data_IF_472648555950
#
_entry.id   IF_472648555950
#
_cell.length_a   1.000
_cell.length_b   1.000
_cell.length_c   1.000
_cell.angle_alpha   90.00
_cell.angle_beta   90.00
_cell.angle_gamma   90.00
#
_symmetry.space_group_name_H-M   'P 1'
#
loop_
_entity.id
_entity.type
_entity.pdbx_description
1 polymer ?
#
# COMPACT_ATOMS: atom_id res chain seq x y z
N UNK A 1 57.74 39.37 -8.75
CA UNK A 1 56.55 40.13 -7.60
C UNK A 1 55.83 38.93 -7.42
N UNK A 2 56.59 38.33 -6.24
CA UNK A 2 55.91 37.24 -6.03
C UNK A 2 55.41 37.20 -4.23
N UNK A 3 54.17 37.57 -4.13
CA UNK A 3 53.63 37.72 -3.11
C UNK A 3 53.97 36.52 -2.23
N UNK A 4 54.71 36.82 -1.59
CA UNK A 4 54.47 35.18 -0.09
C UNK A 4 53.83 35.06 0.59
N UNK A 5 52.35 34.56 0.24
CA UNK A 5 51.56 34.52 1.13
C UNK A 5 51.76 33.59 2.39
N UNK A 6 51.50 34.12 3.63
CA UNK A 6 51.93 33.61 4.74
C UNK A 6 51.60 32.13 4.88
N UNK A 7 52.24 31.50 6.04
CA UNK A 7 52.10 30.39 6.14
C UNK A 7 50.44 30.00 6.07
N UNK A 8 49.45 31.02 6.97
CA UNK A 8 48.43 30.87 7.54
C UNK A 8 47.55 30.79 5.88
N UNK A 9 47.93 31.53 5.03
CA UNK A 9 46.98 31.77 3.69
C UNK A 9 46.79 30.72 2.81
N UNK A 10 48.24 30.08 3.01
CA UNK A 10 48.38 28.39 2.11
C UNK A 10 47.70 27.48 3.15
N UNK A 11 47.52 27.27 4.38
CA UNK A 11 46.24 26.29 4.92
C UNK A 11 45.20 26.75 4.62
N UNK A 12 44.43 27.95 4.90
CA UNK A 12 43.31 28.27 4.47
C UNK A 12 42.51 27.67 2.86
N UNK A 13 44.06 28.26 1.83
CA UNK A 13 43.30 27.82 0.65
C UNK A 13 43.32 26.21 0.45
N UNK A 14 44.11 25.27 1.31
CA UNK A 14 44.68 24.04 1.06
C UNK A 14 42.90 23.59 1.70
N UNK A 15 42.37 24.28 2.83
CA UNK A 15 41.23 23.78 3.82
C UNK A 15 39.85 23.84 2.70
N UNK A 16 39.99 25.23 1.80
CA UNK A 16 38.91 25.53 1.09
C UNK A 16 38.88 24.17 0.00
N UNK A 17 39.89 24.15 -0.61
CA UNK A 17 40.04 22.89 -2.07
C UNK A 17 39.73 21.66 -1.37
N UNK A 18 39.94 21.27 0.09
CA UNK A 18 39.84 20.03 0.42
C UNK A 18 38.25 20.21 0.92
N UNK A 19 37.53 20.78 1.50
CA UNK A 19 35.92 21.04 1.88
C UNK A 19 35.37 21.23 0.21
N UNK A 20 35.83 21.66 -0.64
CA UNK A 20 35.04 22.04 -1.78
C UNK A 20 35.28 20.53 -2.90
N UNK A 21 36.47 19.70 -2.61
CA UNK A 21 36.56 18.28 -3.01
C UNK A 21 35.26 17.34 -2.45
N UNK A 22 35.53 17.51 -1.08
CA UNK A 22 34.76 16.84 0.03
C UNK A 22 32.70 17.14 -0.77
N UNK A 23 32.73 18.12 -1.04
CA UNK A 23 31.50 18.62 -0.93
C UNK A 23 31.09 17.87 -2.73
N UNK A 24 31.77 18.34 -3.64
CA UNK A 24 31.35 17.32 -5.08
C UNK A 24 31.66 16.26 -5.25
N UNK A 25 32.56 15.32 -4.22
CA UNK A 25 32.47 13.98 -3.87
C UNK A 25 31.10 13.45 -3.87
N UNK A 26 30.96 13.98 -2.18
CA UNK A 26 29.60 13.68 -1.71
C UNK A 26 28.62 14.25 -2.93
N UNK A 27 28.32 15.21 -3.32
CA UNK A 27 27.30 15.74 -4.58
C UNK A 27 27.29 14.42 -5.47
N UNK A 28 28.68 14.10 -5.78
CA UNK A 28 28.72 12.99 -7.10
C UNK A 28 28.21 11.62 -6.39
N UNK A 29 28.15 11.19 -5.41
CA UNK A 29 28.54 9.50 -4.55
C UNK A 29 26.46 9.98 -3.84
N UNK A 30 26.40 10.65 -3.83
CA UNK A 30 25.06 11.08 -3.64
C UNK A 30 24.36 10.78 -4.46
N UNK A 31 24.71 11.44 -5.78
CA UNK A 31 23.50 11.33 -7.47
C UNK A 31 23.75 10.56 -8.49
N UNK A 32 25.13 9.53 -8.23
CA UNK A 32 25.34 8.52 -8.91
C UNK A 32 24.18 7.23 -8.44
N UNK A 33 24.10 7.33 -7.13
CA UNK A 33 22.76 6.35 -6.68
C UNK A 33 21.16 7.04 -7.83
N UNK A 34 20.81 8.06 -7.13
CA UNK A 34 19.77 8.55 -7.86
C UNK A 34 19.57 8.44 -9.62
N UNK A 35 21.14 8.89 -10.03
CA UNK A 35 21.24 8.55 -11.65
C UNK A 35 21.10 7.48 -11.67
N UNK A 36 21.74 6.51 -11.39
CA UNK A 36 21.79 5.04 -11.78
C UNK A 36 20.50 4.35 -12.02
N UNK A 37 19.64 4.50 -10.73
CA UNK A 37 17.94 4.10 -10.61
C UNK A 37 17.25 4.64 -11.66
N UNK A 38 17.14 5.92 -11.46
CA UNK A 38 16.85 6.80 -12.89
C UNK A 38 17.00 6.14 -14.19
N UNK A 39 17.83 6.28 -14.63
CA UNK A 39 18.09 5.19 -15.97
C UNK A 39 18.21 3.70 -16.20
N UNK A 40 18.32 3.01 -14.67
CA UNK A 40 17.66 1.73 -14.98
C UNK A 40 16.18 1.56 -15.25
N UNK A 41 15.29 2.39 -14.23
CA UNK A 41 13.64 2.48 -14.55
C UNK A 41 13.22 3.29 -16.01
N UNK A 42 14.11 4.18 -16.33
CA UNK A 42 13.88 4.33 -18.06
C UNK A 42 14.12 3.04 -18.73
N UNK A 43 15.53 2.60 -18.99
CA UNK A 43 15.99 1.70 -19.84
C UNK A 43 14.44 0.70 -20.08
N UNK A 44 14.15 0.31 -18.49
CA UNK A 44 12.85 -0.72 -18.63
C UNK A 44 11.23 0.06 -19.24
N UNK A 45 11.26 1.32 -18.68
CA UNK A 45 10.20 1.77 -19.68
C UNK A 45 10.30 1.48 -21.49
N UNK A 46 11.72 2.38 -21.53
CA UNK A 46 11.76 2.00 -23.06
C UNK A 46 11.78 0.94 -23.81
N UNK A 47 12.63 -0.16 -22.84
CA UNK A 47 12.32 -1.66 -23.43
C UNK A 47 10.75 -2.30 -23.81
N UNK A 48 9.95 -1.59 -22.92
CA UNK A 48 8.83 -1.85 -22.72
C UNK A 48 8.12 -1.66 -24.08
N UNK A 49 8.41 -0.97 -25.20
CA UNK A 49 7.94 0.09 -26.11
C UNK A 49 6.72 0.95 -25.91
N UNK A 50 6.30 1.75 -25.02
CA UNK A 50 5.46 2.06 -24.35
C UNK A 50 4.82 3.01 -25.65
N UNK A 51 3.90 3.77 -26.22
CA UNK A 51 4.19 4.68 -26.95
C UNK A 51 4.21 6.03 -25.94
N UNK A 52 5.35 6.43 -26.27
CA UNK A 52 5.79 7.69 -26.06
C UNK A 52 5.13 8.98 -25.56
N UNK A 53 4.11 9.66 -26.46
CA UNK A 53 3.15 10.08 -25.85
C UNK A 53 2.34 9.76 -25.03
N UNK A 54 1.30 9.01 -25.13
CA UNK A 54 0.32 8.55 -23.71
C UNK A 54 0.79 8.34 -22.70
N UNK A 55 2.43 7.49 -22.50
CA UNK A 55 3.29 7.61 -21.26
C UNK A 55 3.48 9.12 -20.86
N UNK A 56 4.09 9.60 -21.35
CA UNK A 56 4.45 11.18 -21.03
C UNK A 56 3.30 11.61 -20.36
N UNK A 57 2.03 11.89 -20.56
CA UNK A 57 0.64 12.66 -20.43
C UNK A 57 0.49 12.27 -19.27
N UNK A 58 0.03 10.48 -19.17
CA UNK A 58 0.06 10.02 -17.34
C UNK A 58 1.08 10.46 -16.56
N UNK A 59 2.32 10.52 -17.14
CA UNK A 59 3.38 10.64 -16.04
C UNK A 59 3.66 12.19 -15.58
N UNK A 60 2.79 13.63 -16.78
CA UNK A 60 2.71 14.49 -16.60
C UNK A 60 1.14 14.46 -15.72
N UNK A 61 0.30 13.90 -15.70
CA UNK A 61 -1.11 14.00 -14.66
C UNK A 61 -0.59 13.21 -12.99
N UNK A 62 0.13 12.24 -13.52
CA UNK A 62 0.50 11.70 -11.76
C UNK A 62 1.61 12.46 -10.88
N UNK A 63 2.63 13.75 -11.62
CA UNK A 63 3.04 14.17 -10.96
C UNK A 63 2.58 15.81 -10.36
N UNK A 64 1.47 16.51 -11.62
CA UNK A 64 0.54 17.59 -11.31
C UNK A 64 -0.32 16.67 -9.91
N UNK A 65 -1.09 15.46 -9.94
CA UNK A 65 -1.76 15.24 -8.95
C UNK A 65 -1.13 15.02 -7.61
N UNK A 66 0.35 14.42 -7.57
CA UNK A 66 1.23 14.36 -6.74
C UNK A 66 1.44 16.41 -5.59
N UNK A 67 1.57 17.05 -6.56
CA UNK A 67 2.14 18.00 -6.44
C UNK A 67 1.12 18.86 -5.48
N UNK A 68 -0.67 18.83 -5.90
CA UNK A 68 -1.46 19.08 -5.05
C UNK A 68 -1.95 17.96 -3.84
N UNK A 69 -1.26 16.83 -3.69
CA UNK A 69 -1.66 16.48 -2.22
C UNK A 69 -0.40 17.06 -1.22
N UNK A 70 0.47 17.28 -1.89
CA UNK A 70 1.72 18.19 -1.15
C UNK A 70 1.44 18.89 -0.59
N UNK A 71 0.20 20.09 -1.77
CA UNK A 71 0.45 21.75 -1.47
C UNK A 71 -1.22 21.26 -0.45
N UNK A 72 -1.90 20.87 -0.66
CA UNK A 72 -3.28 20.35 0.97
C UNK A 72 -2.77 20.02 1.91
N UNK A 73 -1.90 19.04 2.00
CA UNK A 73 -1.26 18.70 3.04
C UNK A 73 -0.24 20.46 3.87
N UNK A 74 0.48 20.75 3.12
CA UNK A 74 0.80 22.22 3.41
C UNK A 74 0.05 23.23 4.19
N UNK A 75 -1.20 23.28 3.61
CA UNK A 75 -2.26 23.88 3.95
C UNK A 75 -3.32 23.31 5.45
N UNK A 76 -2.91 21.77 5.38
CA UNK A 76 -3.25 21.59 6.94
C UNK A 76 -2.78 21.88 8.27
N UNK A 77 -2.83 22.09 9.01
CA UNK A 77 -1.73 22.35 9.89
C UNK A 77 -0.83 21.34 10.52
N UNK A 78 -0.58 20.19 10.24
CA UNK A 78 0.13 18.88 10.68
C UNK A 78 1.32 19.47 10.78
N UNK A 79 2.13 19.60 11.54
CA UNK A 79 3.75 19.76 11.72
C UNK A 79 4.51 18.40 11.49
N UNK A 80 3.79 17.56 11.35
CA UNK A 80 4.42 16.13 11.28
C UNK A 80 4.24 15.61 10.19
N UNK A 81 5.27 14.93 9.55
CA UNK A 81 5.30 14.07 8.36
C UNK A 81 4.21 13.30 7.89
N UNK A 82 3.28 13.49 7.07
CA UNK A 82 2.16 12.51 7.06
C UNK A 82 2.50 11.61 5.89
N UNK A 83 2.62 10.46 6.23
CA UNK A 83 2.53 9.00 5.91
C UNK A 83 1.72 8.76 4.60
N UNK A 84 2.34 7.58 4.05
CA UNK A 84 2.26 7.80 2.17
C UNK A 84 1.76 6.19 1.91
N UNK A 85 0.70 5.56 1.73
CA UNK A 85 0.20 4.34 1.82
C UNK A 85 -0.39 3.73 0.05
N UNK A 86 0.20 3.14 -0.46
CA UNK A 86 -0.28 2.91 -1.68
C UNK A 86 -1.47 1.76 -1.65
N UNK A 87 -2.66 1.86 -2.05
CA UNK A 87 -3.46 0.98 -1.82
C UNK A 87 -3.72 0.18 -3.06
N UNK A 88 -4.15 -0.83 -3.56
CA UNK A 88 -4.33 -1.95 -4.49
C UNK A 88 -5.49 -3.03 -4.77
N UNK A 89 -5.62 -3.28 -5.29
CA UNK A 89 -6.89 -4.77 -5.18
C UNK A 89 -7.64 -4.55 -7.19
N UNK A 90 -8.19 -5.76 -6.97
CA UNK A 90 -8.97 -5.50 -8.09
C UNK A 90 -10.49 -5.02 -8.21
N UNK A 91 -11.03 -5.00 -9.03
CA UNK A 91 -12.41 -4.46 -9.29
C UNK A 91 -13.54 -4.34 -8.33
N UNK A 92 -13.27 -6.06 -7.54
CA UNK A 92 -14.45 -5.96 -6.61
C UNK A 92 -14.10 -5.56 -5.05
N UNK A 93 -12.47 -5.05 -5.23
CA UNK A 93 -12.07 -4.70 -3.67
C UNK A 93 -12.80 -3.52 -3.49
N UNK A 94 -13.70 -2.67 -4.53
CA UNK A 94 -14.18 -1.15 -3.95
C UNK A 94 -12.99 -0.28 -3.53
N UNK A 95 -11.90 -0.18 -3.68
CA UNK A 95 -10.98 0.75 -3.35
C UNK A 95 -11.42 2.10 -3.32
N UNK A 96 -12.51 2.88 -4.04
CA UNK A 96 -13.14 4.31 -3.80
C UNK A 96 -13.87 4.10 -2.69
N UNK A 97 -14.46 3.24 -2.31
CA UNK A 97 -15.47 3.04 -1.19
C UNK A 97 -14.52 2.59 0.07
N UNK A 98 -13.79 1.99 0.11
CA UNK A 98 -13.04 1.94 0.66
C UNK A 98 -12.38 3.44 1.35
N UNK A 99 -11.71 3.69 0.42
CA UNK A 99 -11.16 5.16 0.82
C UNK A 99 -11.81 6.31 1.41
N UNK A 100 -13.42 6.54 0.36
CA UNK A 100 -14.33 6.94 0.93
C UNK A 100 -14.50 6.62 2.15
N UNK A 101 -14.78 5.65 2.57
CA UNK A 101 -15.17 5.46 4.32
C UNK A 101 -14.16 5.28 5.40
N UNK A 102 -12.93 5.72 5.02
CA UNK A 102 -12.20 6.20 5.92
C UNK A 102 -11.68 7.76 6.22
N UNK A 103 -12.97 8.53 5.14
CA UNK A 103 -13.30 9.85 5.32
C UNK A 103 -11.96 10.41 4.47
N UNK A 104 -11.53 9.42 3.22
CA UNK A 104 -10.79 10.55 2.38
C UNK A 104 -11.69 11.53 1.42
N UNK A 105 -10.29 12.65 0.81
CA UNK A 105 -10.96 13.47 0.17
C UNK A 105 -10.08 13.17 -1.21
N UNK A 106 -11.19 12.59 -2.40
CA UNK A 106 -9.83 12.60 -3.57
C UNK A 106 -9.84 14.09 -4.07
N UNK A 107 -8.83 13.73 -4.52
CA UNK A 107 -8.08 14.98 -5.25
C UNK A 107 -8.28 15.36 -6.49
N UNK A 108 -8.53 16.21 -6.66
CA UNK A 108 -9.40 16.11 -8.65
C UNK A 108 -7.67 16.16 -9.36
N UNK A 109 -7.90 14.99 -10.33
CA UNK A 109 -7.35 15.22 -11.62
C UNK A 109 -7.24 16.43 -12.09
N UNK A 110 -6.10 16.69 -12.32
CA UNK A 110 -5.97 18.21 -13.25
C UNK A 110 -6.36 17.89 -15.27
N UNK A 111 -7.05 18.14 -15.45
CA UNK A 111 -8.01 18.05 -16.95
C UNK A 111 -6.76 18.74 -17.77
N UNK A 112 -5.60 18.01 -18.19
CA UNK A 112 -4.71 18.66 -19.58
C UNK A 112 -5.70 18.55 -20.88
N UNK A 113 -5.82 20.17 -21.11
CA UNK A 113 -6.83 20.53 -22.47
C UNK A 113 -7.66 19.46 -23.24
N UNK A 114 -8.77 19.13 -22.08
CA UNK A 114 -10.05 18.36 -22.88
C UNK A 114 -9.64 16.83 -22.92
N UNK A 115 -8.53 16.30 -23.18
CA UNK A 115 -8.30 14.52 -22.71
C UNK A 115 -8.54 14.06 -21.41
N UNK A 116 -9.18 13.70 -21.06
CA UNK A 116 -8.97 12.43 -19.37
C UNK A 116 -8.05 11.57 -19.63
N UNK A 117 -6.45 12.27 -19.47
CA UNK A 117 -5.88 11.32 -18.95
C UNK A 117 -6.32 10.29 -18.04
N UNK A 118 -5.93 9.51 -18.38
CA UNK A 118 -6.64 7.77 -17.90
C UNK A 118 -5.06 8.05 -16.59
N UNK A 119 -5.20 8.19 -15.62
CA UNK A 119 -4.80 8.72 -14.26
C UNK A 119 -4.09 7.32 -13.65
N UNK A 120 -3.02 7.25 -14.12
CA UNK A 120 -2.48 5.91 -13.38
C UNK A 120 -2.60 5.19 -11.73
N UNK A 121 -3.02 6.86 -10.99
CA UNK A 121 -3.38 7.08 -9.56
C UNK A 121 -3.86 7.79 -9.31
N UNK A 122 -4.66 7.68 -8.12
CA UNK A 122 -5.42 8.40 -7.79
C UNK A 122 -4.95 9.13 -6.32
N UNK A 123 -5.19 10.18 -5.94
CA UNK A 123 -4.84 10.27 -4.47
C UNK A 123 -5.54 10.95 -3.58
N UNK A 124 -5.61 10.34 -2.80
CA UNK A 124 -6.60 10.68 -1.59
C UNK A 124 -6.31 11.47 0.00
N UNK A 125 -6.77 12.56 0.63
CA UNK A 125 -6.38 12.71 1.76
C UNK A 125 -7.19 12.25 2.68
N UNK A 126 -6.53 11.44 3.77
CA UNK A 126 -7.13 11.48 4.93
C UNK A 126 -6.72 12.38 6.24
N UNK A 127 -7.83 12.36 7.19
CA UNK A 127 -7.22 13.05 8.53
C UNK A 127 -5.79 12.51 8.88
N UNK A 128 -4.77 12.01 8.48
CA UNK A 128 -3.90 11.27 9.04
C UNK A 128 -2.83 10.54 8.00
N UNK A 129 -3.26 10.40 6.85
CA UNK A 129 -2.59 9.22 5.79
C UNK A 129 -2.49 10.03 4.63
N UNK A 130 -2.06 10.28 3.32
CA UNK A 130 -2.16 10.30 1.81
C UNK A 130 -2.08 8.36 1.29
N UNK A 131 -3.29 8.60 1.12
CA UNK A 131 -3.73 7.27 0.16
C UNK A 131 -3.49 7.48 -1.11
N UNK A 132 -2.87 6.24 -2.23
CA UNK A 132 -2.55 6.54 -3.80
C UNK A 132 -3.44 5.31 -3.88
N UNK A 133 -4.66 5.33 -4.84
CA UNK A 133 -5.24 4.04 -4.84
C UNK A 133 -4.52 3.96 -6.11
N UNK A 134 -4.17 2.80 -6.52
CA UNK A 134 -4.32 1.79 -7.38
C UNK A 134 -5.17 1.71 -8.39
N UNK A 135 -5.75 1.62 -9.87
CA UNK A 135 -6.69 1.09 -10.98
C UNK A 135 -6.80 -0.08 -10.67
N UNK A 136 -7.72 -0.62 -10.80
CA UNK A 136 -7.88 -2.44 -10.92
C UNK A 136 -7.47 -3.07 -11.99
N UNK A 137 -7.11 -2.17 -13.11
CA UNK A 137 -6.40 -2.60 -14.38
C UNK A 137 -5.11 -3.18 -14.12
N UNK A 138 -4.67 -2.28 -13.09
CA UNK A 138 -3.33 -2.74 -13.09
C UNK A 138 -3.06 -4.21 -11.78
N UNK A 139 -3.93 -4.84 -11.45
CA UNK A 139 -4.19 -5.64 -10.70
C UNK A 139 -5.10 -6.78 -11.40
N UNK A 140 -6.12 -6.34 -12.43
CA UNK A 140 -6.75 -7.35 -12.99
C UNK A 140 -5.91 -7.98 -14.32
N UNK A 141 -6.62 -8.23 -15.47
CA UNK A 141 -6.33 -9.01 -17.14
C UNK A 141 -5.26 -8.49 -17.35
N UNK A 142 -5.62 -7.48 -17.30
CA UNK A 142 -4.61 -6.52 -18.57
C UNK A 142 -3.20 -6.27 -17.97
N UNK A 143 -3.22 -6.42 -16.73
CA UNK A 143 -1.96 -5.88 -15.73
C UNK A 143 -0.41 -6.38 -16.80
N UNK A 144 -0.93 -7.59 -16.73
CA UNK A 144 0.35 -7.81 -17.86
C UNK A 144 0.86 -7.28 -19.18
N UNK A 145 0.02 -6.55 -19.50
CA UNK A 145 -0.04 -5.50 -20.87
C UNK A 145 1.08 -4.53 -20.37
N UNK A 146 2.04 -4.28 -21.90
CA UNK A 146 3.07 -3.44 -22.00
C UNK A 146 2.75 -2.12 -21.52
N UNK A 147 1.31 -1.89 -21.60
CA UNK A 147 0.80 -0.40 -21.69
C UNK A 147 0.59 -0.22 -20.29
N UNK A 148 0.18 -0.99 -19.20
CA UNK A 148 -0.17 -0.65 -17.91
C UNK A 148 1.16 -0.88 -17.02
N UNK A 149 2.21 -1.63 -17.53
CA UNK A 149 3.15 -2.03 -16.46
C UNK A 149 4.53 -1.18 -17.16
N UNK A 150 3.99 -0.12 -18.34
CA UNK A 150 4.82 1.04 -18.39
C UNK A 150 4.54 2.06 -17.63
N UNK A 151 3.53 2.26 -17.89
CA UNK A 151 2.24 2.81 -16.92
C UNK A 151 2.76 2.91 -15.43
N UNK A 152 2.84 1.79 -14.80
CA UNK A 152 2.50 2.00 -13.33
C UNK A 152 4.45 1.68 -13.21
N UNK A 153 5.23 1.99 -13.95
CA UNK A 153 6.70 1.56 -14.02
C UNK A 153 7.42 3.47 -14.12
N UNK A 154 6.80 4.07 -14.59
CA UNK A 154 6.25 5.41 -14.42
C UNK A 154 6.10 6.60 -13.66
N UNK A 155 4.90 5.67 -12.71
CA UNK A 155 4.08 6.23 -11.27
C UNK A 155 4.85 5.98 -10.26
N UNK A 156 6.44 4.99 -10.48
CA UNK A 156 7.01 4.16 -9.49
C UNK A 156 8.18 5.86 -9.69
N UNK A 157 8.89 5.72 -10.79
CA UNK A 157 9.45 6.92 -11.08
C UNK A 157 9.23 8.33 -10.77
N UNK A 158 7.96 8.77 -11.27
CA UNK A 158 7.74 9.65 -10.52
C UNK A 158 7.58 10.07 -9.02
N UNK A 159 6.99 9.04 -8.24
CA UNK A 159 6.76 9.43 -7.35
C UNK A 159 8.64 8.74 -6.46
N UNK A 160 9.19 8.08 -6.85
CA UNK A 160 10.92 8.30 -6.61
C UNK A 160 11.44 9.51 -6.60
N UNK A 161 11.35 10.58 -8.24
CA UNK A 161 11.84 11.48 -7.65
C UNK A 161 11.48 12.72 -7.08
N UNK A 162 10.20 12.82 -6.89
CA UNK A 162 9.83 14.18 -5.94
C UNK A 162 9.60 13.43 -4.30
N UNK A 163 9.77 12.16 -4.11
CA UNK A 163 10.03 11.82 -2.77
C UNK A 163 11.19 11.30 -2.41
N UNK A 164 12.17 12.16 -2.21
CA UNK A 164 14.08 11.54 -2.52
C UNK A 164 14.04 10.48 -0.87
N UNK A 165 13.14 10.84 -0.03
CA UNK A 165 13.80 9.80 1.33
C UNK A 165 12.76 8.62 1.51
N UNK A 166 11.62 8.84 1.84
CA UNK A 166 10.53 7.77 2.38
C UNK A 166 9.84 8.39 1.01
N UNK A 167 9.80 7.28 0.03
CA UNK A 167 8.79 7.54 -1.05
C UNK A 167 7.19 7.00 -0.72
N UNK A 168 7.25 6.22 0.17
CA UNK A 168 6.00 4.97 0.68
C UNK A 168 6.29 5.00 2.10
N UNK A 169 5.38 4.72 2.82
CA UNK A 169 5.29 4.47 4.40
C UNK A 169 4.78 3.09 4.53
N UNK A 170 4.06 2.47 3.28
CA UNK A 170 3.43 1.34 3.69
C UNK A 170 2.58 1.30 2.40
N UNK A 171 2.35 -0.97 2.28
CA UNK A 171 1.47 -0.62 1.08
C UNK A 171 0.32 -1.50 1.12
N UNK A 172 -0.99 -1.17 1.10
CA UNK A 172 -2.11 -2.28 1.77
C UNK A 172 -2.78 -2.89 0.52
N UNK A 173 -2.75 -4.34 0.84
CA UNK A 173 -3.16 -5.04 -0.60
C UNK A 173 -5.06 -5.34 -0.24
N UNK A 174 -5.80 -5.27 -0.99
CA UNK A 174 -7.34 -5.39 -0.68
C UNK A 174 -7.86 -6.23 -1.78
N UNK A 175 -8.21 -7.37 -0.64
CA UNK A 175 -9.14 -8.38 -1.47
C UNK A 175 -10.42 -8.63 -1.37
N UNK A 176 -11.40 -8.28 -1.87
CA UNK A 176 -13.04 -8.32 -1.26
C UNK A 176 -13.33 -10.05 -0.99
N UNK A 177 -14.34 -9.91 0.28
CA UNK A 177 -15.36 -10.76 0.73
C UNK A 177 -15.80 -11.85 0.25
N UNK A 178 -16.68 -11.13 -0.93
CA UNK A 178 -16.97 -11.98 -2.27
C UNK A 178 -16.14 -13.12 -2.63
N UNK A 179 -14.99 -12.66 -3.43
CA UNK A 179 -13.84 -13.16 -4.27
C UNK A 179 -13.47 -14.35 -3.07
N UNK A 180 -12.84 -14.34 -2.15
CA UNK A 180 -12.33 -15.23 -1.33
C UNK A 180 -13.86 -15.91 -0.70
N UNK A 181 -14.78 -16.01 -0.89
CA UNK A 181 -16.10 -17.16 -0.48
C UNK A 181 -16.50 -17.51 -1.86
N UNK A 182 -16.13 -16.87 -3.01
CA UNK A 182 -16.69 -17.83 -4.24
C UNK A 182 -15.76 -17.81 -5.66
N UNK A 183 -14.42 -17.01 -5.31
CA UNK A 183 -13.20 -17.29 -6.92
C UNK A 183 -13.20 -18.64 -6.26
N UNK A 184 -12.90 -19.16 -7.42
CA UNK A 184 -11.85 -20.42 -7.57
C UNK A 184 -10.66 -20.55 -7.32
N UNK A 185 -10.19 -21.29 -6.26
CA UNK A 185 -8.62 -21.04 -5.68
C UNK A 185 -7.56 -20.68 -6.96
N UNK A 186 -7.55 -21.57 -7.95
CA UNK A 186 -6.94 -20.58 -8.92
C UNK A 186 -6.96 -19.08 -9.45
N UNK A 187 -8.32 -18.66 -9.30
CA UNK A 187 -8.20 -17.47 -10.10
C UNK A 187 -7.98 -16.63 -9.01
N UNK A 188 -7.90 -16.87 -7.20
CA UNK A 188 -7.58 -16.40 -6.45
C UNK A 188 -6.26 -15.99 -6.24
N UNK A 189 -5.83 -17.36 -6.48
CA UNK A 189 -4.22 -17.79 -6.56
C UNK A 189 -3.38 -16.58 -7.50
N UNK A 190 -3.53 -16.88 -8.75
CA UNK A 190 -3.58 -16.23 -10.05
C UNK A 190 -3.90 -14.42 -9.33
N UNK A 191 -4.65 -14.11 -8.86
CA UNK A 191 -4.73 -12.66 -8.39
C UNK A 191 -4.06 -12.14 -7.25
N UNK A 192 -3.81 -12.81 -6.58
CA UNK A 192 -2.66 -13.03 -5.31
C UNK A 192 -1.22 -13.00 -6.18
N UNK A 193 -1.28 -13.43 -6.97
CA UNK A 193 0.39 -13.63 -7.60
C UNK A 193 0.20 -12.51 -8.70
N UNK A 194 -0.59 -11.57 -9.17
CA UNK A 194 -0.35 -10.09 -9.76
C UNK A 194 -0.35 -9.22 -8.51
N UNK A 195 -0.48 -9.62 -7.54
CA UNK A 195 -0.91 -8.39 -6.20
C UNK A 195 0.64 -8.19 -5.57
N UNK A 196 1.07 -9.81 -5.28
CA UNK A 196 2.93 -9.92 -4.89
C UNK A 196 3.63 -9.52 -6.27
N UNK A 197 3.32 -9.22 -7.72
CA UNK A 197 4.40 -8.65 -8.37
C UNK A 197 4.43 -7.16 -7.90
N UNK A 198 3.37 -6.78 -8.11
CA UNK A 198 3.25 -5.29 -7.77
C UNK A 198 4.09 -4.77 -6.77
N UNK A 199 4.01 -5.78 -5.43
CA UNK A 199 4.69 -5.37 -3.83
C UNK A 199 6.12 -5.54 -4.14
N UNK A 200 6.53 -7.04 -4.83
CA UNK A 200 8.27 -6.97 -5.60
C UNK A 200 8.67 -5.68 -6.25
N UNK A 201 8.04 -5.43 -7.27
CA UNK A 201 8.20 -4.90 -8.10
C UNK A 201 8.59 -3.14 -7.76
N UNK A 202 7.78 -2.54 -6.47
CA UNK A 202 7.71 -1.63 -5.61
C UNK A 202 8.60 -1.72 -4.52
N UNK A 203 9.20 -2.84 -3.91
CA UNK A 203 10.63 -2.96 -2.98
C UNK A 203 11.02 -2.64 -3.45
N UNK A 204 11.31 -3.50 -5.13
CA UNK A 204 13.12 -3.18 -5.69
C UNK A 204 12.71 -1.96 -6.53
N UNK A 205 12.07 -1.33 -6.80
CA UNK A 205 11.94 0.09 -7.84
C UNK A 205 12.48 1.22 -6.49
N UNK A 206 11.66 1.17 -5.44
CA UNK A 206 12.15 2.06 -4.13
C UNK A 206 13.35 1.78 -3.56
N UNK A 207 13.42 0.61 -3.70
CA UNK A 207 14.58 0.04 -3.01
C UNK A 207 14.42 0.20 -1.08
N UNK A 208 13.29 -0.36 -0.96
CA UNK A 208 12.81 -0.05 0.90
C UNK A 208 12.42 -1.78 0.75
N UNK A 209 12.52 -1.74 2.01
CA UNK A 209 11.79 -3.41 2.70
C UNK A 209 10.00 -2.18 3.28
N UNK A 210 9.44 -2.73 2.56
CA UNK A 210 7.99 -1.79 3.07
C UNK A 210 7.00 -2.90 3.79
N UNK A 211 6.50 -2.34 4.66
CA UNK A 211 5.27 -3.01 5.57
C UNK A 211 4.13 -3.16 4.63
N UNK A 212 3.24 -3.84 4.81
CA UNK A 212 2.46 -4.67 3.57
C UNK A 212 1.21 -5.08 4.68
N UNK A 213 -0.03 -4.53 4.61
CA UNK A 213 -1.25 -4.76 4.70
C UNK A 213 -2.28 -5.73 3.88
N UNK A 214 -2.58 -6.58 4.32
CA UNK A 214 -3.93 -7.69 3.81
C UNK A 214 -5.66 -6.83 4.27
N UNK A 215 -5.95 -6.30 3.73
CA UNK A 215 -7.32 -5.86 3.84
C UNK A 215 -8.53 -7.08 3.67
N UNK A 216 -9.37 -7.10 3.95
CA UNK A 216 -10.65 -7.58 3.26
C UNK A 216 -11.50 -6.73 3.19
N UNK A 217 -11.87 -6.32 2.23
CA UNK A 217 -12.99 -5.55 1.95
C UNK A 217 -14.60 -6.29 1.69
N UNK A 218 -15.78 -5.32 1.67
CA UNK A 218 -17.06 -5.87 1.08
C UNK A 218 -17.54 -6.64 2.25
N UNK A 219 -17.23 -6.54 4.14
CA UNK A 219 -18.00 -6.96 4.73
C UNK A 219 -19.84 -6.85 4.75
N UNK A 220 -20.16 -5.32 4.21
CA UNK A 220 -21.39 -5.20 3.91
C UNK A 220 -22.15 -5.88 3.02
N UNK A 221 -21.14 -6.51 2.42
CA UNK A 221 -22.06 -7.46 0.94
C UNK A 221 -22.35 -8.91 1.76
N UNK A 222 -21.82 -9.05 2.86
CA UNK A 222 -21.77 -10.27 3.83
C UNK A 222 -23.93 -10.81 4.05
N UNK A 223 -24.14 -11.62 3.55
CA UNK A 223 -25.27 -12.06 4.34
C UNK A 223 -25.74 -11.53 6.32
N UNK A 224 -26.39 -10.92 6.89
CA UNK A 224 -26.82 -10.31 8.31
C UNK A 224 -26.05 -9.44 8.63
N UNK A 225 -25.34 -9.10 7.72
CA UNK A 225 -24.36 -7.53 8.29
C UNK A 225 -25.13 -6.26 8.26
N UNK A 226 -26.51 -6.54 7.49
CA UNK A 226 -27.27 -4.58 8.12
C UNK A 226 -28.14 -5.23 9.81
N UNK A 227 -28.27 -6.59 10.03
CA UNK A 227 -28.71 -6.43 11.41
C UNK A 227 -27.35 -6.29 12.02
N UNK A 228 -26.08 -7.08 12.58
CA UNK A 228 -25.04 -6.78 13.05
C UNK A 228 -24.95 -5.29 13.13
N UNK A 229 -24.92 -4.05 11.78
CA UNK A 229 -24.33 -3.34 12.13
C UNK A 229 -24.85 -2.56 12.68
N UNK A 230 -26.74 -3.01 12.67
CA UNK A 230 -27.91 -2.23 13.58
C UNK A 230 -27.94 -2.39 15.05
N UNK A 231 -27.04 -4.00 15.74
CA UNK A 231 -26.77 -4.59 16.72
C UNK A 231 -25.76 -3.80 17.42
N UNK A 232 -24.72 -3.33 16.73
CA UNK A 232 -23.55 -2.81 17.00
C UNK A 232 -23.50 -1.06 17.68
N UNK A 233 -23.10 -0.93 18.67
CA UNK A 233 -22.89 0.42 18.96
C UNK A 233 -21.94 1.33 18.03
N UNK A 234 -21.63 2.66 17.87
CA UNK A 234 -20.98 3.51 16.85
C UNK A 234 -20.11 3.13 17.47
N UNK A 235 -18.87 3.25 18.29
CA UNK A 235 -17.74 2.88 19.03
C UNK A 235 -17.08 1.73 18.70
N UNK A 236 -18.17 0.87 18.29
CA UNK A 236 -17.84 -0.57 17.92
C UNK A 236 -17.49 -0.69 16.48
N UNK A 237 -18.46 0.34 15.68
CA UNK A 237 -18.32 0.33 14.31
C UNK A 237 -17.50 1.24 13.83
N UNK A 238 -16.83 2.16 14.56
CA UNK A 238 -15.30 2.79 14.02
C UNK A 238 -14.35 1.89 14.61
N UNK A 239 -14.40 1.06 15.70
CA UNK A 239 -13.07 -0.33 16.17
C UNK A 239 -12.36 -0.49 14.74
N UNK A 240 -11.08 -1.16 14.34
CA UNK A 240 -10.60 -1.76 13.68
C UNK A 240 -11.04 -3.37 13.87
N UNK A 241 -11.71 -3.90 13.01
CA UNK A 241 -11.70 -5.53 12.98
C UNK A 241 -10.56 -5.97 12.05
N UNK A 242 -9.72 -7.08 13.57
CA UNK A 242 -8.17 -7.27 12.39
C UNK A 242 -7.20 -7.82 13.83
N UNK A 243 -6.19 -8.11 12.90
CA UNK A 243 -4.82 -8.49 13.64
C UNK A 243 -3.61 -7.56 13.48
N UNK A 244 -2.95 -6.55 13.96
CA UNK A 244 -1.41 -5.77 13.72
C UNK A 244 -0.43 -7.28 14.38
N UNK A 245 0.10 -7.44 13.32
CA UNK A 245 1.55 -8.09 13.25
C UNK A 245 2.75 -7.48 14.02
N UNK A 246 3.37 -7.56 15.26
CA UNK A 246 4.33 -6.59 15.90
C UNK A 246 5.63 -6.94 15.26
N UNK A 247 5.97 -7.86 14.41
CA UNK A 247 7.03 -8.78 14.67
C UNK A 247 8.38 -7.88 14.05
N UNK A 248 9.65 -8.16 14.99
CA UNK A 248 10.81 -8.11 14.63
C UNK A 248 11.91 -8.93 14.07
N UNK A 249 11.30 -10.23 13.82
CA UNK A 249 11.91 -11.22 13.42
C UNK A 249 12.49 -10.95 11.40
N UNK A 250 13.83 -11.43 11.49
CA UNK A 250 14.12 -11.35 10.25
C UNK A 250 14.03 -12.71 9.06
N UNK A 251 13.56 -13.62 9.96
CA UNK A 251 13.32 -14.84 8.71
C UNK A 251 12.23 -15.49 9.32
N UNK A 252 11.09 -15.37 8.70
CA UNK A 252 9.59 -16.08 8.95
C UNK A 252 9.84 -17.22 8.33
N UNK A 253 10.50 -18.48 8.63
CA UNK A 253 10.10 -19.59 8.53
C UNK A 253 9.31 -20.88 8.61
N UNK A 254 7.87 -19.71 9.32
CA UNK A 254 6.86 -20.32 9.13
C UNK A 254 5.91 -20.11 7.94
N UNK A 255 5.71 -20.93 7.50
CA UNK A 255 4.93 -20.72 5.81
C UNK A 255 3.80 -19.43 6.53
N UNK A 256 3.19 -18.69 5.13
CA UNK A 256 2.46 -17.57 5.14
C UNK A 256 0.72 -17.72 6.06
N UNK A 257 0.24 -19.28 5.04
CA UNK A 257 -0.86 -19.60 5.40
C UNK A 257 -1.26 -20.26 7.20
N UNK A 258 -0.25 -20.91 7.62
CA UNK A 258 -0.24 -21.14 8.73
C UNK A 258 0.08 -19.67 9.93
N UNK A 259 0.83 -18.68 9.49
CA UNK A 259 0.61 -17.41 9.99
C UNK A 259 -0.45 -16.75 10.08
N UNK A 260 -1.15 -16.91 9.37
CA UNK A 260 -2.36 -16.53 8.93
C UNK A 260 -3.72 -17.44 9.85
N UNK A 261 -3.85 -18.44 9.98
CA UNK A 261 -4.35 -19.56 11.27
C UNK A 261 -4.27 -18.77 12.30
N UNK A 262 -3.17 -18.35 12.88
CA UNK A 262 -2.55 -17.79 14.20
C UNK A 262 -3.25 -16.34 14.38
N UNK A 263 -3.49 -15.87 13.21
CA UNK A 263 -3.32 -14.47 13.52
C UNK A 263 -5.48 -14.41 12.99
N UNK A 264 -5.81 -15.62 12.71
CA UNK A 264 -7.90 -15.20 12.12
C UNK A 264 -8.18 -16.13 13.19
N UNK A 265 -7.40 -17.20 13.60
CA UNK A 265 -8.46 -18.28 14.34
C UNK A 265 -8.67 -17.13 16.25
N UNK A 266 -7.86 -16.42 16.44
CA UNK A 266 -8.12 -15.56 18.01
C UNK A 266 -9.47 -14.59 17.19
N UNK A 267 -9.12 -14.23 15.74
CA UNK A 267 -10.31 -13.07 15.83
C UNK A 267 -11.89 -14.16 15.31
N UNK A 268 -11.63 -15.31 14.67
CA UNK A 268 -13.21 -16.14 14.89
C UNK A 268 -13.76 -16.37 16.00
N UNK A 269 -12.78 -16.94 17.16
CA UNK A 269 -13.12 -17.07 18.21
C UNK A 269 -13.75 -15.59 19.00
N UNK A 270 -13.03 -14.31 18.81
CA UNK A 270 -13.95 -13.61 19.37
C UNK A 270 -15.37 -12.72 19.03
N UNK A 271 -15.26 -13.19 17.04
CA UNK A 271 -16.95 -13.08 16.67
C UNK A 271 -17.54 -14.31 17.08
N UNK A 272 -17.40 -15.37 17.16
CA UNK A 272 -17.73 -16.14 17.93
C UNK A 272 -18.66 -16.24 19.38
N UNK A 273 -17.39 -15.21 19.76
CA UNK A 273 -18.13 -14.67 21.48
C UNK A 273 -19.00 -13.58 21.27
N UNK A 274 -18.88 -12.90 20.39
CA UNK A 274 -19.48 -11.61 20.15
C UNK A 274 -20.67 -12.04 19.39
N UNK A 275 -20.93 -13.16 18.65
CA UNK A 275 -22.56 -13.76 18.21
C UNK A 275 -23.22 -13.96 19.77
N UNK A 276 -23.04 -15.10 20.53
CA UNK A 276 -23.25 -15.38 21.35
C UNK A 276 -23.93 -14.51 22.41
N UNK A 277 -23.67 -13.23 22.42
CA UNK A 277 -24.01 -11.59 22.92
C UNK A 277 -25.19 -11.32 22.32
N UNK A 278 -25.00 -10.86 21.22
CA UNK A 278 -26.01 -10.55 20.55
C UNK A 278 -26.98 -11.39 19.74
N UNK A 279 -27.14 -12.75 19.86
CA UNK A 279 -27.54 -13.51 19.78
C UNK A 279 -28.62 -13.42 21.18
N UNK A 280 -28.62 -12.93 22.33
CA UNK A 280 -29.34 -13.11 23.39
C UNK A 280 -30.25 -11.67 23.06
N UNK A 281 -29.87 -10.60 22.66
CA UNK A 281 -30.33 -9.05 22.81
C UNK A 281 -31.82 -9.34 21.68
N UNK A 282 -31.30 -10.56 20.07
CA UNK A 282 -31.82 -9.64 19.50
C UNK A 282 -33.09 -10.74 19.46
N UNK A 283 -34.56 -10.26 19.60
CA UNK A 283 -36.18 -10.97 19.92
C UNK A 283 -35.99 -11.56 18.88
N UNK A 284 -35.64 -11.31 17.45
CA UNK A 284 -36.83 -12.27 16.38
C UNK A 284 -35.72 -13.07 15.83
N UNK A 285 -36.69 -14.50 15.48
CA UNK A 285 -36.05 -15.73 14.89
C UNK A 285 -34.93 -15.24 13.54
N UNK A 286 -35.19 -14.23 12.92
CA UNK A 286 -34.86 -13.77 11.35
C UNK A 286 -33.47 -12.88 11.77
N UNK A 287 -33.51 -12.38 12.60
CA UNK A 287 -32.72 -11.07 13.26
C UNK A 287 -31.25 -12.08 13.67
N UNK A 288 -31.49 -13.23 14.73
CA UNK A 288 -30.50 -14.36 15.09
C UNK A 288 -30.05 -14.94 14.22
N UNK A 289 -30.95 -15.66 13.57
CA UNK A 289 -30.04 -16.38 12.25
C UNK A 289 -30.01 -14.96 10.89
N UNK A 290 -29.65 -13.96 11.06
CA UNK A 290 -29.08 -13.24 10.47
C UNK A 290 -27.65 -12.70 10.53
N UNK A 291 -27.29 -12.54 12.50
CA UNK A 291 -26.52 -12.66 12.93
C UNK A 291 -25.52 -13.90 13.07
N UNK A 292 -25.95 -14.90 12.98
CA UNK A 292 -25.61 -15.91 12.58
C UNK A 292 -24.78 -16.19 11.49
N UNK A 293 -25.51 -16.03 10.39
CA UNK A 293 -25.36 -16.11 8.74
C UNK A 293 -23.73 -15.17 8.69
N UNK A 294 -24.05 -14.18 9.48
CA UNK A 294 -22.72 -12.85 9.35
C UNK A 294 -21.56 -13.46 9.75
N UNK A 295 -21.42 -14.07 11.19
CA UNK A 295 -20.11 -14.89 11.67
C UNK A 295 -19.65 -15.65 11.01
N UNK A 296 -20.78 -17.04 10.41
CA UNK A 296 -20.49 -17.92 9.51
C UNK A 296 -19.47 -17.67 8.25
N UNK A 297 -20.42 -16.48 7.79
CA UNK A 297 -19.54 -16.13 6.44
C UNK A 297 -18.26 -15.35 6.79
N UNK A 298 -17.91 -14.70 7.59
CA UNK A 298 -16.81 -14.14 8.35
C UNK A 298 -15.84 -15.58 8.41
N UNK A 299 -16.35 -16.33 9.27
CA UNK A 299 -15.36 -17.69 9.17
C UNK A 299 -14.90 -18.34 7.63
N UNK A 300 -16.17 -18.32 6.94
CA UNK A 300 -15.75 -19.07 5.66
C UNK A 300 -15.44 -18.49 4.68
N UNK A 301 -14.40 -17.30 4.96
CA UNK A 301 -13.09 -16.38 4.63
C UNK A 301 -12.04 -17.44 4.48
N UNK A 302 -11.89 -17.81 5.61
CA UNK A 302 -10.49 -18.36 6.11
C UNK A 302 -9.50 -19.31 4.87
N UNK A 303 -10.15 -20.29 4.37
CA UNK A 303 -9.61 -20.91 3.41
C UNK A 303 -9.55 -20.39 2.33
N UNK A 304 -10.18 -19.06 1.65
CA UNK A 304 -9.90 -18.40 0.76
C UNK A 304 -8.62 -17.51 0.96
N UNK A 305 -8.27 -16.60 2.61
CA UNK A 305 -7.26 -16.12 2.96
C UNK A 305 -6.30 -16.70 3.27
N UNK A 306 -5.85 -17.99 3.19
CA UNK A 306 -4.89 -19.04 3.63
C UNK A 306 -4.28 -19.07 2.06
N UNK A 307 -5.10 -19.61 1.22
CA UNK A 307 -4.45 -19.30 -0.34
C UNK A 307 -3.96 -18.40 -0.69
N UNK A 308 -4.54 -16.99 -0.19
CA UNK A 308 -4.50 -15.36 -0.75
C UNK A 308 -2.85 -15.28 -0.02
N UNK A 309 -3.16 -15.24 1.17
CA UNK A 309 -2.16 -14.38 1.71
C UNK A 309 -0.70 -15.50 1.71
N UNK A 310 -0.95 -17.00 1.43
CA UNK A 310 0.59 -17.77 1.06
C UNK A 310 1.01 -17.15 -0.19
N UNK A 311 0.32 -16.86 -1.07
CA UNK A 311 1.04 -16.64 -2.83
C UNK A 311 1.58 -14.88 -2.17
N UNK A 312 0.88 -14.01 -1.62
CA UNK A 312 1.01 -12.76 -1.04
C UNK A 312 2.08 -12.72 -0.23
N UNK A 313 2.39 -13.38 0.44
CA UNK A 313 3.38 -13.57 1.41
C UNK A 313 4.68 -14.89 1.72
N UNK A 314 5.16 -15.55 0.62
CA UNK A 314 5.72 -16.63 0.74
C UNK A 314 6.70 -15.92 0.36
N UNK A 315 7.77 -16.02 1.40
CA UNK A 315 8.74 -15.72 1.34
C UNK A 315 9.67 -17.06 0.24
N UNK A 316 9.66 -17.28 -0.91
CA UNK A 316 10.51 -17.77 -2.29
C UNK A 316 12.28 -17.66 -2.00
N UNK A 317 12.64 -17.17 -0.65
CA UNK A 317 14.08 -16.49 -0.80
C UNK A 317 14.55 -15.67 -1.25
N UNK A 318 13.40 -14.95 -1.33
CA UNK A 318 13.72 -13.41 -2.57
C UNK A 318 14.16 -12.44 -1.42
N UNK A 319 15.66 -12.25 -1.53
CA UNK A 319 16.27 -11.73 -1.05
C UNK A 319 16.12 -10.39 0.63
N UNK A 320 16.39 -9.38 0.61
CA UNK A 320 16.92 -8.51 1.93
C UNK A 320 15.50 -7.81 1.80
N UNK A 321 14.92 -8.04 0.78
CA UNK A 321 13.90 -6.90 0.59
C UNK A 321 12.02 -7.77 0.09
N UNK A 322 11.93 -8.78 0.96
CA UNK A 322 10.67 -9.12 0.56
C UNK A 322 9.01 -7.99 1.61
N UNK A 323 8.35 -8.30 1.12
CA UNK A 323 7.44 -7.53 1.93
C UNK A 323 7.13 -7.74 3.12
N UNK A 324 7.00 -7.22 4.34
CA UNK A 324 6.87 -7.54 5.58
C UNK A 324 5.14 -7.30 5.74
N UNK A 325 4.54 -8.68 6.23
CA UNK A 325 3.49 -8.96 6.51
C UNK A 325 3.30 -8.17 8.06
N UNK A 326 2.05 -7.22 7.91
CA UNK A 326 1.85 -6.15 9.03
C UNK A 326 0.64 -6.15 9.68
N UNK A 327 -0.08 -6.87 9.12
CA UNK A 327 -1.88 -6.61 9.36
C UNK A 327 -2.71 -7.52 8.70
N UNK A 328 -3.72 -7.83 9.23
CA UNK A 328 -5.12 -8.24 8.43
C UNK A 328 -5.91 -7.12 9.18
N UNK A 329 -6.80 -6.88 7.94
CA UNK A 329 -8.36 -6.18 8.93
C UNK A 329 -8.99 -6.31 7.87
N UNK A 330 -10.73 -6.60 8.47
CA UNK A 330 -11.57 -6.77 7.70
C UNK A 330 -12.70 -5.32 7.50
N UNK A 331 -13.03 -4.96 6.63
CA UNK A 331 -13.56 -3.51 6.55
C UNK A 331 -14.96 -3.55 5.68
N UNK A 332 -16.07 -3.14 6.43
CA UNK A 332 -17.16 -2.84 5.11
C UNK A 332 -17.05 -1.07 4.66
N UNK A 333 -17.30 -0.78 3.36
CA UNK A 333 -17.31 0.05 2.42
C UNK A 333 -18.62 0.54 2.64
N UNK A 334 -19.17 1.75 2.05
CA UNK A 334 -20.55 2.46 2.39
C UNK A 334 -21.28 1.79 0.49
N UNK A 335 -21.78 1.06 0.45
CA UNK A 335 -22.76 0.06 -0.56
C UNK A 335 -23.76 -0.14 -0.57
N UNK A 336 -24.27 0.15 -1.36
CA UNK A 336 -25.93 0.04 -1.61
C UNK A 336 -27.19 -0.14 -0.59
N UNK A 337 -26.91 0.96 0.24
CA UNK A 337 -27.65 1.30 1.31
C UNK A 337 -27.42 0.95 2.40
N UNK A 338 -26.07 0.07 2.49
CA UNK A 338 -25.42 -0.59 3.67
C UNK A 338 -24.59 0.31 3.77
N UNK A 339 -24.31 0.61 5.14
CA UNK A 339 -23.47 1.44 5.83
C UNK A 339 -21.65 1.18 6.19
N UNK A 340 -21.11 2.00 5.95
CA UNK A 340 -19.43 1.49 6.81
C UNK A 340 -19.11 1.37 7.83
N UNK A 341 -18.47 0.27 8.00
CA UNK A 341 -17.94 0.03 9.27
C UNK A 341 -16.38 -0.60 9.46
N UNK A 342 -15.77 -0.38 10.91
CA UNK A 342 -14.20 -1.11 11.07
C UNK A 342 -13.22 -0.44 9.76
N UNK A 343 -13.41 1.03 9.51
CA UNK A 343 -12.86 1.58 9.25
C UNK A 343 -11.94 2.11 9.50
N UNK A 344 -12.37 3.50 10.32
CA UNK A 344 -11.86 4.20 11.12
C UNK A 344 -10.69 4.10 11.51
N UNK A 345 -10.72 3.30 12.86
CA UNK A 345 -9.22 3.22 13.27
C UNK A 345 -8.05 2.30 12.43
N UNK A 346 -8.15 1.99 11.31
CA UNK A 346 -7.45 1.69 10.01
C UNK A 346 -6.52 2.66 9.74
N UNK A 347 -7.38 3.83 9.10
CA UNK A 347 -6.98 5.39 8.65
C UNK A 347 -6.23 5.92 9.43
N UNK A 348 -6.95 6.40 10.95
CA UNK A 348 -6.68 7.21 11.99
C UNK A 348 -5.70 7.03 13.05
N UNK A 349 -5.53 5.76 12.96
CA UNK A 349 -4.57 4.88 13.89
C UNK A 349 -3.67 4.16 13.81
N UNK A 350 -3.92 3.03 12.74
CA UNK A 350 -3.43 1.41 12.54
C UNK A 350 -1.82 2.45 11.71
N UNK A 351 -2.77 2.91 10.18
CA UNK A 351 -1.65 2.79 9.31
C UNK A 351 -0.60 3.86 9.58
N UNK A 352 -1.14 4.98 9.98
CA UNK A 352 -0.35 6.08 10.29
C UNK A 352 0.81 6.08 11.71
N UNK A 353 0.37 4.62 12.38
CA UNK A 353 1.68 4.54 14.11
C UNK A 353 2.81 3.71 13.13
N UNK A 354 2.57 3.41 11.79
CA UNK A 354 3.52 2.21 10.94
C UNK A 354 4.45 2.93 10.60
N UNK A 355 4.13 4.40 10.11
CA UNK A 355 5.07 5.29 9.18
C UNK A 355 6.70 4.94 9.29
N UNK A 356 6.87 4.18 10.69
CA UNK A 356 8.79 4.29 11.14
C UNK A 356 8.85 2.96 10.65
N UNK A 357 8.04 2.29 9.79
CA UNK A 357 8.61 0.91 9.72
C UNK A 357 9.15 0.67 8.62
N UNK A 358 9.59 1.43 7.80
CA UNK A 358 10.12 1.37 6.33
C UNK A 358 11.40 1.25 6.70
N UNK A 359 12.52 0.60 5.97
CA UNK A 359 13.84 -0.40 6.27
C UNK A 359 13.96 0.40 4.84
N UNK A 360 15.18 1.06 4.72
CA UNK A 360 15.85 0.89 3.21
C UNK A 360 16.45 -0.46 3.19
N UNK A 361 16.32 -0.56 1.89
CA UNK A 361 16.76 -2.35 1.32
C UNK A 361 18.08 -1.83 1.24
N UNK A 362 18.55 -3.39 1.96
CA UNK A 362 20.11 -3.54 1.96
C UNK A 362 20.51 -4.04 0.46
N UNK A 363 21.63 -3.49 -0.41
CA UNK A 363 21.80 -4.31 -1.78
C UNK A 363 21.74 -5.40 -1.30
N UNK A 364 21.38 -6.56 -2.26
CA UNK A 364 21.22 -7.82 -2.30
C UNK A 364 22.89 -7.78 -2.49
N UNK A 365 23.52 -9.17 -2.07
CA UNK A 365 24.89 -8.58 -2.22
C UNK A 365 24.84 -9.84 -3.74
N UNK A 366 25.37 -9.29 -4.86
CA UNK A 366 25.68 -9.64 -6.23
C UNK A 366 25.19 -11.37 -6.35
N UNK A 367 25.01 -11.65 -6.57
CA UNK A 367 25.15 -13.54 -6.98
C UNK A 367 26.71 -13.50 -7.97
N UNK A 368 27.60 -13.77 -7.16
CA UNK A 368 29.00 -14.01 -7.90
C UNK A 368 28.42 -15.10 -8.12
N UNK A 369 28.01 -15.33 -9.67
CA UNK A 369 27.83 -16.58 -10.35
C UNK A 369 29.48 -16.43 -10.74
N UNK A 370 30.41 -17.60 -10.73
CA UNK A 370 31.15 -18.61 -10.96
C UNK A 370 31.06 -19.23 -11.72
#
# INVERSE_FOLDING_TARGET
>A
MTLMLSHNHRFWLLLVLCLTGFALLYGVVRDAGRGARRRALARRIEALGTQAGSADMAAASLGDGMAQAQQAMKRGRSRAPVPWFLFFGDAAANLPGLLAAGHGERMPAREADGAKADACWHWWLTAATVAIEVPPDAVGDAAGTPAQRGLWLQSLLALAERRHRLPLNGMVACVAARDLLHADESDLAALAARMRRLLDETSDTLRLQMPAYLVVTGLEQLPGYAVLHRALPPEALSQAVGHRLTDPSPVIATPAAERLDAVFDPLAQHLHALRMSLLREQAGAADRLAVHEFVEAVRALQPGLRTFAQVLFENHGKGTRAPRWRGLYLTAAASNGAPAAFVDDLFGRFLPADQPLVRPGRPSPASTTA
#
